data_IF_169213982704
#
_entry.id   IF_169213982704
#
_cell.length_a   1.000
_cell.length_b   1.000
_cell.length_c   1.000
_cell.angle_alpha   90.00
_cell.angle_beta   90.00
_cell.angle_gamma   90.00
#
_symmetry.space_group_name_H-M   'P 1'
#
loop_
_entity.id
_entity.type
_entity.pdbx_description
1 polymer ?
#
# COMPACT_ATOMS: atom_id res chain seq x y z
N UNK A 1 18.19 -27.30 -3.69
CA UNK A 1 19.56 -26.40 -3.48
C UNK A 1 20.40 -26.35 -4.11
N UNK A 2 21.16 -25.21 -4.64
CA UNK A 2 22.23 -25.27 -5.78
C UNK A 2 23.51 -24.63 -5.28
N UNK A 3 24.52 -24.89 -5.79
CA UNK A 3 25.98 -23.89 -5.76
C UNK A 3 26.32 -23.13 -7.02
N UNK A 4 26.55 -22.51 -7.19
CA UNK A 4 26.95 -21.16 -8.25
C UNK A 4 28.10 -20.44 -8.01
N UNK A 5 28.87 -20.67 -8.58
CA UNK A 5 30.53 -19.87 -8.18
C UNK A 5 30.80 -19.53 -6.78
N UNK A 6 30.54 -20.80 -5.82
CA UNK A 6 30.37 -20.89 -4.29
C UNK A 6 29.52 -19.92 -3.61
N UNK A 7 28.37 -19.63 -4.04
CA UNK A 7 27.21 -18.79 -3.36
C UNK A 7 26.25 -20.35 -3.05
N UNK A 8 25.45 -20.35 -2.12
CA UNK A 8 23.88 -21.45 -2.04
C UNK A 8 23.04 -20.68 -2.34
N UNK A 9 22.29 -21.06 -3.79
CA UNK A 9 21.24 -20.94 -4.31
C UNK A 9 19.63 -21.71 -3.52
N UNK A 10 18.81 -21.43 -3.32
CA UNK A 10 17.60 -21.94 -2.88
C UNK A 10 16.51 -21.61 -4.24
N UNK A 11 16.47 -22.73 -4.43
CA UNK A 11 15.41 -23.09 -5.77
C UNK A 11 13.72 -22.82 -5.03
N UNK A 12 12.89 -22.35 -5.76
CA UNK A 12 11.46 -22.19 -5.56
C UNK A 12 10.66 -23.51 -4.97
N UNK A 13 11.34 -24.75 -5.05
CA UNK A 13 11.21 -25.58 -3.93
C UNK A 13 11.57 -25.78 -2.45
N UNK A 14 12.82 -25.66 -2.39
CA UNK A 14 13.53 -25.29 -1.38
C UNK A 14 13.16 -23.91 -0.42
N UNK A 15 12.89 -22.73 -1.08
CA UNK A 15 11.95 -21.49 -0.27
C UNK A 15 10.97 -21.85 -0.27
N UNK A 16 10.45 -22.80 -0.50
CA UNK A 16 9.12 -23.14 -0.58
C UNK A 16 9.05 -23.84 0.86
N UNK A 17 9.96 -24.83 0.84
CA UNK A 17 9.88 -25.82 1.63
C UNK A 17 9.79 -24.99 3.41
N UNK A 18 11.24 -23.77 3.13
CA UNK A 18 12.05 -23.16 4.25
C UNK A 18 10.65 -21.71 4.98
N UNK A 19 9.51 -21.22 4.02
CA UNK A 19 8.70 -20.69 4.17
C UNK A 19 7.27 -21.36 4.33
N UNK A 20 7.44 -22.86 4.39
CA UNK A 20 6.28 -23.42 4.65
C UNK A 20 4.82 -23.05 4.00
N UNK A 21 5.29 -23.03 2.27
CA UNK A 21 4.16 -22.76 1.45
C UNK A 21 4.73 -23.25 0.05
N UNK A 22 3.52 -23.52 -0.91
CA UNK A 22 3.68 -24.18 -1.76
C UNK A 22 4.72 -23.40 -3.03
N UNK A 23 5.48 -23.95 -4.23
CA UNK A 23 6.34 -23.73 -4.96
C UNK A 23 5.38 -22.68 -5.85
N UNK A 24 3.95 -23.40 -5.97
CA UNK A 24 3.04 -22.24 -7.22
C UNK A 24 2.70 -20.93 -5.89
N UNK A 25 2.68 -21.05 -5.01
CA UNK A 25 3.03 -19.76 -4.00
C UNK A 25 3.90 -18.99 -4.61
N UNK A 26 4.91 -18.93 -4.56
CA UNK A 26 5.97 -18.68 -4.72
C UNK A 26 5.83 -18.04 -6.09
N UNK A 27 5.80 -19.26 -6.79
CA UNK A 27 5.72 -18.72 -8.16
C UNK A 27 4.51 -17.48 -8.38
N UNK A 28 3.64 -17.50 -8.04
CA UNK A 28 2.49 -16.69 -8.24
C UNK A 28 2.73 -15.43 -7.80
N UNK A 29 3.73 -14.98 -6.43
CA UNK A 29 4.37 -13.86 -5.73
C UNK A 29 5.73 -13.58 -6.45
N UNK A 30 6.38 -13.77 -7.43
CA UNK A 30 7.04 -13.36 -8.78
C UNK A 30 6.26 -12.62 -9.38
N UNK A 31 5.72 -13.06 -10.10
CA UNK A 31 4.42 -12.94 -11.10
C UNK A 31 3.99 -11.65 -10.79
N UNK A 32 3.95 -11.40 -9.67
CA UNK A 32 2.83 -10.36 -8.70
C UNK A 32 3.52 -9.45 -8.44
N UNK A 33 5.01 -9.70 -7.83
CA UNK A 33 6.36 -9.02 -8.37
C UNK A 33 6.57 -8.11 -9.51
N UNK A 34 6.81 -8.50 -10.50
CA UNK A 34 7.11 -8.47 -12.03
C UNK A 34 6.23 -7.41 -12.02
N UNK A 35 4.31 -7.57 -12.13
CA UNK A 35 3.30 -6.73 -12.67
C UNK A 35 3.73 -5.25 -11.34
N UNK A 36 3.93 -5.44 -10.38
CA UNK A 36 4.22 -4.44 -9.25
C UNK A 36 5.51 -3.37 -10.07
N UNK A 37 6.43 -4.34 -10.05
CA UNK A 37 7.82 -3.38 -10.70
C UNK A 37 7.28 -2.93 -12.16
N UNK A 38 6.61 -3.54 -13.31
CA UNK A 38 6.30 -2.91 -14.03
C UNK A 38 5.45 -1.63 -13.91
N UNK A 39 4.99 -1.60 -12.64
CA UNK A 39 3.92 0.04 -12.10
C UNK A 39 5.18 0.78 -12.01
N UNK A 40 6.48 0.60 -11.46
CA UNK A 40 7.40 1.29 -10.35
C UNK A 40 6.91 1.21 -9.08
N UNK A 41 5.96 0.33 -8.26
CA UNK A 41 5.82 0.12 -7.15
C UNK A 41 6.37 -0.91 -6.65
N UNK A 42 6.47 -0.81 -5.22
CA UNK A 42 7.55 -2.00 -4.74
C UNK A 42 7.21 -3.69 -4.68
N UNK A 43 8.31 -4.05 -4.92
CA UNK A 43 7.95 -5.83 -5.58
C UNK A 43 7.88 -6.48 -3.81
N UNK A 44 6.66 -7.46 -3.63
CA UNK A 44 6.30 -8.31 -2.71
C UNK A 44 7.47 -8.72 -2.17
N UNK A 45 7.77 -9.52 -3.36
CA UNK A 45 9.52 -10.47 -3.12
C UNK A 45 10.92 -10.15 -4.00
N UNK A 46 11.56 -10.05 -3.44
CA UNK A 46 13.07 -9.69 -3.95
C UNK A 46 13.13 -10.47 -5.60
N UNK A 47 13.38 -9.84 -6.51
CA UNK A 47 13.53 -10.15 -7.99
C UNK A 47 14.95 -11.63 -7.98
N UNK A 48 14.30 -13.16 -8.21
CA UNK A 48 15.38 -14.23 -8.35
C UNK A 48 16.04 -13.93 -9.36
N UNK A 49 16.99 -14.66 -9.12
CA UNK A 49 17.98 -14.89 -10.35
C UNK A 49 17.27 -16.22 -11.25
N UNK A 50 17.11 -15.53 -12.66
CA UNK A 50 16.81 -16.86 -13.64
C UNK A 50 17.98 -17.41 -14.00
N UNK A 51 18.04 -18.76 -14.10
CA UNK A 51 18.98 -19.33 -14.98
C UNK A 51 18.57 -20.68 -15.14
N UNK A 52 18.52 -21.10 -16.24
CA UNK A 52 18.19 -22.00 -17.30
C UNK A 52 16.59 -22.54 -17.24
N UNK A 53 15.55 -21.37 -16.83
CA UNK A 53 14.43 -21.22 -16.26
C UNK A 53 14.07 -21.96 -14.93
N UNK A 54 14.63 -21.75 -14.25
CA UNK A 54 14.64 -22.18 -12.90
C UNK A 54 14.82 -20.70 -12.05
N UNK A 55 14.09 -20.31 -10.86
CA UNK A 55 13.90 -19.47 -10.35
C UNK A 55 15.36 -20.28 -9.24
N UNK A 56 16.33 -18.68 -8.86
CA UNK A 56 16.84 -19.22 -7.56
C UNK A 56 16.79 -17.77 -6.49
N UNK A 57 17.16 -18.33 -5.45
CA UNK A 57 16.81 -17.35 -4.50
C UNK A 57 18.38 -17.20 -3.70
N UNK A 58 18.67 -15.96 -2.91
CA UNK A 58 19.75 -16.29 -2.12
C UNK A 58 19.51 -16.33 -1.10
N UNK A 59 20.20 -16.70 0.18
CA UNK A 59 19.76 -17.09 1.75
C UNK A 59 19.47 -15.51 2.14
N UNK A 60 19.85 -14.69 1.80
CA UNK A 60 19.32 -13.22 2.45
C UNK A 60 17.69 -12.69 1.62
N UNK A 61 17.66 -13.75 0.06
CA UNK A 61 16.51 -13.60 -0.31
C UNK A 61 15.75 -14.16 0.24
N UNK A 62 15.57 -15.05 1.11
CA UNK A 62 15.28 -16.18 1.56
C UNK A 62 14.63 -15.43 3.24
N UNK A 63 15.56 -15.12 4.06
CA UNK A 63 14.87 -13.82 4.96
C UNK A 63 13.67 -13.03 4.36
N UNK A 64 14.07 -12.30 3.54
CA UNK A 64 13.09 -11.23 3.11
C UNK A 64 11.98 -11.91 2.80
N UNK A 65 11.84 -13.17 2.08
CA UNK A 65 10.95 -14.03 1.96
C UNK A 65 10.05 -14.34 3.11
N UNK A 66 10.71 -14.95 3.88
CA UNK A 66 10.24 -15.31 5.40
C UNK A 66 9.61 -14.48 6.04
N UNK A 67 10.30 -12.78 6.10
CA UNK A 67 9.47 -11.75 6.96
C UNK A 67 8.37 -11.33 6.04
N UNK A 68 8.16 -11.25 5.15
CA UNK A 68 7.05 -10.69 4.15
C UNK A 68 5.89 -12.17 4.46
N UNK A 69 6.46 -13.37 4.07
CA UNK A 69 5.07 -14.33 5.17
C UNK A 69 4.91 -14.06 6.37
N UNK A 70 5.02 -13.44 7.26
CA UNK A 70 5.21 -13.60 8.91
C UNK A 70 4.58 -11.93 8.76
N UNK A 71 4.77 -11.38 7.73
CA UNK A 71 4.09 -9.51 7.73
C UNK A 71 2.88 -10.12 8.22
N UNK A 72 1.82 -8.66 9.22
CA UNK A 72 0.51 -8.58 8.83
C UNK A 72 0.01 -7.84 7.86
N UNK A 73 0.78 -7.19 7.19
CA UNK A 73 0.85 -6.64 5.93
C UNK A 73 0.32 -6.92 4.44
N UNK A 74 0.84 -8.54 4.50
CA UNK A 74 0.81 -9.45 3.11
C UNK A 74 -0.67 -9.29 2.95
N UNK A 75 -1.20 -9.56 3.38
CA UNK A 75 -3.15 -10.06 2.65
C UNK A 75 -3.27 -7.93 2.33
N UNK A 76 -3.13 -7.54 2.48
CA UNK A 76 -3.18 -6.08 2.20
C UNK A 76 -2.28 -5.67 0.76
N UNK A 77 -1.22 -5.81 0.73
CA UNK A 77 -0.30 -5.85 -0.39
C UNK A 77 -1.26 -6.77 -1.61
N UNK A 78 -1.31 -8.09 -0.92
CA UNK A 78 -2.16 -8.91 -2.31
C UNK A 78 -3.43 -8.38 -2.48
N UNK A 79 -3.72 -7.30 -1.73
CA UNK A 79 -5.43 -7.98 -1.92
C UNK A 79 -6.01 -6.89 -3.09
N UNK A 80 -5.38 -6.16 -4.00
CA UNK A 80 -5.60 -6.03 -5.36
C UNK A 80 -5.38 -7.23 -6.41
N UNK A 81 -4.57 -8.21 -6.02
CA UNK A 81 -4.39 -9.30 -6.86
C UNK A 81 -5.35 -10.37 -6.46
N UNK A 82 -5.76 -10.51 -5.09
CA UNK A 82 -6.47 -11.73 -5.20
C UNK A 82 -8.00 -11.34 -5.43
N UNK A 83 -8.39 -10.11 -5.42
CA UNK A 83 -9.59 -9.37 -5.76
C UNK A 83 -9.49 -9.70 -7.87
N UNK A 84 -8.37 -9.63 -8.23
CA UNK A 84 -8.87 -9.82 -9.88
C UNK A 84 -8.90 -10.89 -10.05
N UNK A 85 -8.16 -12.15 -8.80
CA UNK A 85 -8.85 -13.89 -8.96
C UNK A 85 -10.22 -14.39 -8.93
N UNK A 86 -10.58 -13.23 -8.48
CA UNK A 86 -12.06 -13.57 -8.19
C UNK A 86 -13.26 -13.32 -9.23
N UNK A 87 -12.61 -12.95 -9.85
CA UNK A 87 -13.34 -12.43 -11.53
C UNK A 87 -14.77 -11.00 -10.79
N UNK A 88 -15.61 -11.87 -11.11
CA UNK A 88 -17.14 -11.08 -11.11
C UNK A 88 -16.89 -10.40 -9.61
N UNK A 89 -16.96 -11.57 -9.09
CA UNK A 89 -17.03 -11.39 -7.18
C UNK A 89 -16.26 -10.01 -6.87
N UNK A 90 -15.00 -10.61 -7.37
CA UNK A 90 -13.61 -9.43 -7.07
C UNK A 90 -13.84 -8.12 -7.54
N UNK A 91 -14.93 -7.85 -9.09
CA UNK A 91 -15.11 -6.67 -9.58
C UNK A 91 -16.10 -5.79 -9.09
N UNK A 92 -16.96 -6.74 -8.27
CA UNK A 92 -18.11 -6.06 -7.27
C UNK A 92 -17.73 -5.83 -6.06
N UNK A 93 -16.34 -6.59 -5.39
CA UNK A 93 -15.22 -5.90 -4.19
C UNK A 93 -14.49 -4.36 -4.61
N UNK A 94 -14.49 -4.79 -5.99
CA UNK A 94 -13.30 -3.00 -5.95
C UNK A 94 -14.48 -2.52 -6.01
N UNK A 95 -16.00 -2.20 -6.95
CA UNK A 95 -16.64 -1.40 -6.71
C UNK A 95 -17.18 -0.81 -5.67
N UNK A 96 -17.31 -1.82 -4.42
CA UNK A 96 -17.88 -1.30 -3.04
C UNK A 96 -16.84 -0.50 -2.34
N UNK A 97 -15.54 -0.60 -2.34
CA UNK A 97 -14.00 -0.24 -1.50
C UNK A 97 -14.51 1.22 -2.90
N UNK A 98 -14.19 1.57 -4.05
CA UNK A 98 -14.50 2.65 -4.70
C UNK A 98 -15.56 3.85 -3.92
N UNK A 99 -16.86 2.94 -4.26
CA UNK A 99 -17.73 3.72 -3.87
C UNK A 99 -17.92 4.13 -2.32
N UNK A 100 -17.17 3.66 -0.96
CA UNK A 100 -17.02 3.99 -0.14
C UNK A 100 -15.58 5.21 0.57
N UNK A 101 -14.54 4.95 -0.68
CA UNK A 101 -13.37 6.22 -0.78
C UNK A 101 -13.99 7.38 -1.24
N UNK A 102 -15.24 7.34 -2.24
CA UNK A 102 -15.63 8.32 -2.64
C UNK A 102 -16.46 9.10 -1.46
N UNK A 103 -17.22 8.14 -0.69
CA UNK A 103 -18.10 8.45 0.39
C UNK A 103 -17.12 9.63 1.74
N UNK A 104 -16.33 8.66 2.12
CA UNK A 104 -15.47 9.42 2.77
C UNK A 104 -14.64 10.70 2.27
N UNK A 105 -14.23 10.47 0.63
CA UNK A 105 -13.47 11.96 0.28
C UNK A 105 -14.74 13.25 0.58
N UNK A 106 -15.81 12.91 0.49
CA UNK A 106 -16.93 13.77 0.39
C UNK A 106 -16.94 14.48 1.61
N UNK A 107 -17.51 13.19 2.64
CA UNK A 107 -17.14 13.59 4.29
C UNK A 107 -16.07 14.82 4.49
N UNK A 108 -14.90 14.34 4.25
CA UNK A 108 -13.64 14.99 4.80
C UNK A 108 -13.59 16.35 3.67
N UNK A 109 -14.16 16.64 2.46
CA UNK A 109 -14.20 18.32 2.05
C UNK A 109 -15.58 18.82 2.73
N UNK A 110 -16.42 18.14 2.88
CA UNK A 110 -17.58 19.12 3.99
C UNK A 110 -17.27 18.95 5.16
N UNK A 111 -16.30 18.18 5.94
CA UNK A 111 -16.02 18.90 7.40
C UNK A 111 -14.83 20.53 7.24
N UNK A 112 -13.49 19.94 6.12
CA UNK A 112 -12.66 21.14 5.98
C UNK A 112 -13.73 22.29 5.39
N UNK A 113 -14.74 22.63 4.67
CA UNK A 113 -15.62 23.28 4.40
C UNK A 113 -16.67 24.02 5.60
N UNK A 114 -16.78 23.48 6.33
CA UNK A 114 -17.31 23.66 7.76
C UNK A 114 -15.78 24.41 8.64
N UNK A 115 -14.90 23.51 8.64
CA UNK A 115 -13.65 24.20 9.57
C UNK A 115 -13.43 25.34 8.71
N UNK A 116 -13.03 25.80 7.53
CA UNK A 116 -13.56 27.26 6.51
C UNK A 116 -14.11 28.00 7.10
N UNK A 117 -15.26 27.92 7.19
CA UNK A 117 -16.51 28.39 7.43
C UNK A 117 -16.45 28.89 8.84
N UNK A 118 -16.16 28.49 9.55
CA UNK A 118 -15.88 28.74 11.33
C UNK A 118 -14.85 29.29 11.21
N UNK A 119 -14.00 29.53 10.64
CA UNK A 119 -12.57 30.34 10.39
C UNK A 119 -12.89 31.70 10.02
N UNK A 120 -13.61 32.06 8.77
CA UNK A 120 -13.97 33.27 8.37
C UNK A 120 -14.46 33.68 9.15
N UNK A 121 -15.96 33.04 10.45
CA UNK A 121 -16.45 33.90 10.81
C UNK A 121 -15.79 34.66 12.13
N UNK A 122 -14.85 33.39 12.74
CA UNK A 122 -14.19 34.54 13.62
C UNK A 122 -12.96 35.29 12.82
N UNK A 123 -12.45 35.08 12.16
CA UNK A 123 -11.82 36.74 10.92
C UNK A 123 -13.11 37.91 11.24
N UNK A 124 -13.75 37.53 10.75
CA UNK A 124 -14.92 38.78 10.52
C UNK A 124 -15.46 39.44 11.65
N UNK A 125 -15.55 38.52 12.89
CA UNK A 125 -15.86 39.05 14.52
C UNK A 125 -14.91 39.23 15.15
N UNK A 126 -13.43 39.36 14.50
CA UNK A 126 -11.78 39.91 15.05
C UNK A 126 -11.95 41.12 14.82
N UNK A 127 -12.27 41.30 12.91
CA UNK A 127 -12.51 42.35 12.63
C UNK A 127 -13.63 43.84 12.99
N UNK A 128 -14.58 43.38 13.34
CA UNK A 128 -15.85 43.60 13.83
C UNK A 128 -15.85 44.49 14.82
N UNK A 129 -14.68 43.38 15.89
CA UNK A 129 -14.43 43.97 17.33
C UNK A 129 -13.50 45.05 17.14
N UNK A 130 -12.78 44.77 15.80
CA UNK A 130 -11.32 45.91 16.22
C UNK A 130 -12.37 47.13 16.10
N UNK A 131 -12.95 47.05 15.13
CA UNK A 131 -13.58 48.72 14.44
C UNK A 131 -14.51 49.17 15.26
N UNK A 132 -15.41 48.66 15.89
CA UNK A 132 -16.66 49.04 17.17
C UNK A 132 -15.84 49.61 18.45
N UNK A 133 -14.37 49.49 18.54
CA UNK A 133 -13.58 49.82 19.96
C UNK A 133 -12.86 51.19 18.81
N UNK A 134 -12.51 51.47 17.79
CA UNK A 134 -12.07 52.35 17.02
C UNK A 134 -12.20 54.24 17.43
N UNK A 135 -13.72 53.97 18.15
CA UNK A 135 -14.28 55.61 18.25
C UNK A 135 -13.64 55.40 19.69
N UNK A 136 -13.36 54.38 20.52
CA UNK A 136 -13.21 54.57 22.23
C UNK A 136 -11.54 54.85 22.27
N UNK A 137 -10.84 54.49 21.31
CA UNK A 137 -8.85 54.43 21.17
C UNK A 137 -8.91 56.27 20.78
N UNK A 138 -10.08 56.93 19.54
CA UNK A 138 -9.73 58.06 19.54
C UNK A 138 -9.84 59.51 20.70
N UNK A 139 -10.77 59.03 21.38
CA UNK A 139 -11.01 60.11 23.08
C UNK A 139 -10.14 59.52 23.81
N UNK A 140 -9.07 59.13 23.87
CA UNK A 140 -8.30 59.21 25.00
C UNK A 140 -6.52 59.75 24.19
#
# INVERSE_FOLDING_TARGET
>A
MRIIDGQRYLTTGDLGAYVNRSPATIAQWCKYSDILAEKNEERLIPKPLIMNGQRLFTPEQALVVKGFVESKGKYGLMAEFNRKRLGKRGQEIKKRVRDREKEQEKIQVEMKEKELEVALSKVNRAVDFKDRFKHIKKNL
#
